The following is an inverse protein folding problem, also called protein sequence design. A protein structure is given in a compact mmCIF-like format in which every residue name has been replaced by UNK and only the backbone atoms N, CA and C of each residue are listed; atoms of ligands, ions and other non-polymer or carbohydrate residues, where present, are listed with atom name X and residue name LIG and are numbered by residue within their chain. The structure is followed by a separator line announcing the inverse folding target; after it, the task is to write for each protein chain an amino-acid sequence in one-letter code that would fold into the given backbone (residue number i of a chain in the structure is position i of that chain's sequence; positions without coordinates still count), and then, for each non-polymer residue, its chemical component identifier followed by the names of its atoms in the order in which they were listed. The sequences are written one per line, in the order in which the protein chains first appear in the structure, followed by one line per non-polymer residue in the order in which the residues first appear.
data_IF_847154104466
#
_entry.id   IF_847154104466
#
_cell.length_a   1.000
_cell.length_b   1.000
_cell.length_c   1.000
_cell.angle_alpha   90.00
_cell.angle_beta   90.00
_cell.angle_gamma   90.00
#
_symmetry.space_group_name_H-M   'P 1'
#
loop_
_entity.id
_entity.type
_entity.pdbx_description
1 polymer ?
#
# COMPACT_ATOMS: atom_id res chain seq x y z
N UNK A 1 -23.61 1.53 2.41
CA UNK A 1 -23.11 2.21 1.27
C UNK A 1 -22.58 3.08 1.66
N UNK A 2 -22.79 3.96 2.36
CA UNK A 2 -22.06 5.62 2.65
C UNK A 2 -20.55 5.28 3.46
N UNK A 3 -20.33 4.48 4.52
CA UNK A 3 -19.22 4.27 4.84
C UNK A 3 -17.98 3.80 4.37
N UNK A 4 -18.01 2.48 3.50
CA UNK A 4 -17.38 1.83 2.33
C UNK A 4 -17.24 3.26 1.33
N UNK A 5 -17.75 4.21 1.21
CA UNK A 5 -17.23 5.33 -0.09
C UNK A 5 -16.46 6.31 0.52
N UNK A 6 -17.04 6.50 1.74
CA UNK A 6 -16.15 7.72 2.25
C UNK A 6 -14.83 6.94 2.47
N UNK A 7 -14.64 5.46 3.35
CA UNK A 7 -12.92 5.26 3.61
C UNK A 7 -12.34 5.06 1.76
N UNK A 8 -12.70 4.74 0.90
CA UNK A 8 -12.15 4.81 -0.60
C UNK A 8 -11.63 6.49 -1.03
N UNK A 9 -12.60 7.61 -0.75
CA UNK A 9 -12.40 8.60 -0.92
C UNK A 9 -11.47 9.29 -0.14
N UNK A 10 -11.40 9.39 1.44
CA UNK A 10 -10.88 9.89 2.52
C UNK A 10 -10.36 8.38 3.27
N UNK A 11 -8.99 7.29 2.71
CA UNK A 11 -8.56 6.78 3.50
C UNK A 11 -7.62 7.29 5.09
N UNK A 12 -7.93 6.98 5.69
CA UNK A 12 -7.52 7.54 7.40
C UNK A 12 -5.57 7.25 7.20
N UNK A 13 -4.82 6.66 6.53
CA UNK A 13 -3.89 6.67 6.29
C UNK A 13 -3.90 6.74 4.36
N UNK A 14 -3.26 7.39 4.09
CA UNK A 14 -2.97 7.45 2.75
C UNK A 14 -1.99 6.42 2.59
N UNK A 15 -0.56 6.62 3.21
CA UNK A 15 0.03 5.59 3.77
C UNK A 15 0.12 4.77 4.43
N UNK A 16 0.51 3.22 4.03
CA UNK A 16 -0.04 2.30 5.24
C UNK A 16 0.86 2.33 6.34
N UNK A 17 0.89 1.98 6.99
CA UNK A 17 1.74 1.67 8.41
C UNK A 17 3.20 1.04 7.11
N UNK A 18 4.32 1.33 8.01
CA UNK A 18 5.70 1.22 7.22
C UNK A 18 5.98 -0.20 7.94
N UNK A 19 6.16 -1.33 6.53
CA UNK A 19 6.56 -2.94 6.56
C UNK A 19 8.01 -2.47 6.65
N UNK A 20 9.06 -3.35 7.17
CA UNK A 20 9.84 -3.58 6.91
C UNK A 20 10.21 -5.13 6.65
N UNK A 21 10.62 -5.34 5.55
CA UNK A 21 11.27 -6.63 4.66
C UNK A 21 12.31 -7.62 6.02
N UNK A 22 11.72 -8.66 6.74
CA UNK A 22 12.21 -9.61 7.13
C UNK A 22 13.30 -10.43 6.80
N UNK A 23 13.39 -10.98 5.52
CA UNK A 23 13.89 -11.49 4.46
C UNK A 23 14.27 -11.08 2.95
N UNK A 24 15.20 -11.32 2.21
CA UNK A 24 14.89 -11.31 0.80
C UNK A 24 13.44 -11.44 0.43
N UNK A 25 12.82 -10.75 -0.59
CA UNK A 25 11.76 -11.05 -1.24
C UNK A 25 11.69 -10.36 -2.44
N UNK A 26 10.75 -11.20 -3.56
CA UNK A 26 10.32 -10.72 -4.56
C UNK A 26 8.77 -10.36 -4.69
N UNK A 27 9.07 -8.67 -5.36
CA UNK A 27 7.33 -8.47 -5.28
C UNK A 27 7.45 -7.94 -6.90
N UNK A 28 6.24 -8.31 -7.51
CA UNK A 28 6.27 -8.19 -9.05
C UNK A 28 7.67 -8.24 -10.18
N UNK A 29 8.81 -8.94 -9.67
CA UNK A 29 9.58 -8.77 -10.40
C UNK A 29 11.21 -8.25 -9.39
N UNK A 30 10.26 -7.51 -8.66
CA UNK A 30 11.57 -6.64 -8.22
C UNK A 30 12.06 -7.39 -6.70
N UNK A 31 13.59 -7.38 -6.60
CA UNK A 31 14.38 -8.19 -5.45
C UNK A 31 14.54 -7.10 -4.59
N UNK A 32 13.95 -7.40 -3.41
CA UNK A 32 13.98 -6.82 -2.30
C UNK A 32 15.21 -6.88 -1.72
N UNK A 33 16.06 -6.96 -0.81
CA UNK A 33 16.91 -6.53 0.08
C UNK A 33 15.99 -6.83 1.85
N UNK A 34 16.32 -7.38 2.15
CA UNK A 34 16.36 -7.84 3.99
C UNK A 34 16.52 -6.47 4.55
N UNK A 35 16.10 -5.89 5.78
CA UNK A 35 15.58 -4.62 6.15
C UNK A 35 15.29 -3.36 5.18
N UNK A 36 14.71 -3.92 4.31
CA UNK A 36 14.04 -2.40 3.37
C UNK A 36 12.85 -1.82 4.10
N UNK A 37 12.44 -1.09 4.08
CA UNK A 37 11.32 -0.27 4.78
C UNK A 37 10.51 0.15 3.12
N UNK A 38 9.63 -0.73 3.41
CA UNK A 38 7.89 -0.58 2.06
C UNK A 38 6.93 -0.05 2.75
N UNK A 39 6.60 1.16 1.89
CA UNK A 39 5.59 1.62 2.04
C UNK A 39 4.32 1.25 1.01
N UNK A 40 3.21 0.97 1.51
CA UNK A 40 1.88 0.82 0.64
C UNK A 40 1.43 1.60 0.25
N UNK A 41 1.48 2.48 -0.83
CA UNK A 41 0.30 4.18 -1.28
C UNK A 41 -0.92 3.18 -1.31
N UNK A 42 -1.56 3.46 -0.27
CA UNK A 42 -3.27 2.95 -0.08
C UNK A 42 -4.41 4.04 -0.82
N UNK A 43 -3.91 5.11 -0.77
CA UNK A 43 -4.47 6.62 -1.70
C UNK A 43 -4.65 5.80 -3.13
N UNK A 44 -3.20 5.59 -3.73
CA UNK A 44 -3.07 5.47 -5.40
C UNK A 44 -4.19 4.12 -5.85
N UNK A 45 -3.79 2.92 -4.37
CA UNK A 45 -4.68 1.54 -5.23
C UNK A 45 -6.73 2.45 -4.85
N UNK A 46 -6.77 3.04 -3.74
CA UNK A 46 -8.61 3.10 -3.80
C UNK A 46 -8.82 4.35 -5.01
N UNK A 47 -8.07 4.98 -5.64
CA UNK A 47 -8.48 6.36 -6.39
C UNK A 47 -8.28 5.95 -7.73
N UNK A 48 -7.73 4.45 -7.95
CA UNK A 48 -7.35 4.32 -9.45
C UNK A 48 -8.42 4.51 -10.27
N UNK A 49 -8.27 4.72 -11.39
CA UNK A 49 -9.17 4.83 -12.69
C UNK A 49 -9.41 3.62 -13.56
N UNK A 50 -8.50 2.94 -13.16
CA UNK A 50 -8.65 1.61 -14.27
C UNK A 50 -8.45 0.53 -13.49
N UNK A 51 -8.82 0.31 -12.24
CA UNK A 51 -9.45 -0.41 -11.48
C UNK A 51 -10.93 -0.03 -10.39
#
# INVERSE_FOLDING_TARGET
MVIKGTLRLHPPGPLLAPRESREQCQIAGYTIPVNTVTLVNAWTIETDPEY
#
